data_IF_325746504873
#
_entry.id   IF_325746504873
#
_cell.length_a   1.000
_cell.length_b   1.000
_cell.length_c   1.000
_cell.angle_alpha   90.00
_cell.angle_beta   90.00
_cell.angle_gamma   90.00
#
_symmetry.space_group_name_H-M   'P 1'
#
loop_
_entity.id
_entity.type
_entity.pdbx_description
1 polymer ?
#
# COMPACT_ATOMS: atom_id res chain seq x y z
N UNK A 1 23.21 -7.40 3.55
CA UNK A 1 22.06 -7.17 4.99
C UNK A 1 21.75 -5.57 4.94
N UNK A 2 20.35 -5.49 4.93
CA UNK A 2 19.87 -3.88 5.86
C UNK A 2 20.36 -3.73 7.09
N UNK A 3 20.79 -2.63 7.94
CA UNK A 3 20.22 -2.39 9.28
C UNK A 3 19.36 -2.48 9.69
N UNK A 4 18.44 -3.01 10.74
CA UNK A 4 17.20 -2.50 11.33
C UNK A 4 17.32 -1.93 12.77
N UNK A 5 16.14 -0.79 12.48
CA UNK A 5 16.38 0.21 13.53
C UNK A 5 15.09 -0.40 14.18
N UNK A 6 14.43 -0.81 15.60
CA UNK A 6 13.15 -0.54 16.16
C UNK A 6 12.99 0.88 16.93
N UNK A 7 12.40 1.43 15.98
CA UNK A 7 12.02 3.04 16.38
C UNK A 7 11.42 3.15 18.10
N UNK A 8 10.94 1.93 18.39
CA UNK A 8 10.14 2.69 20.04
C UNK A 8 11.47 2.43 20.83
N UNK A 9 12.70 2.05 20.48
CA UNK A 9 13.76 2.13 21.82
C UNK A 9 14.52 3.61 21.31
N UNK A 10 14.49 4.39 20.18
CA UNK A 10 15.19 5.84 20.29
C UNK A 10 14.36 5.89 19.02
N UNK A 11 13.32 6.73 19.35
CA UNK A 11 12.62 7.79 17.56
C UNK A 11 13.35 8.27 17.58
N UNK A 12 14.23 9.04 17.97
CA UNK A 12 15.10 10.74 17.40
C UNK A 12 16.48 10.14 16.59
N UNK A 13 16.83 9.07 17.04
CA UNK A 13 18.47 8.35 16.42
C UNK A 13 17.56 7.80 15.44
N UNK A 14 16.79 7.13 15.34
CA UNK A 14 15.98 6.50 13.87
C UNK A 14 15.39 7.33 13.08
N UNK A 15 14.89 8.51 13.28
CA UNK A 15 14.69 10.12 12.53
C UNK A 15 16.29 10.40 12.02
N UNK A 16 17.15 10.80 12.66
CA UNK A 16 18.27 11.06 12.29
C UNK A 16 18.85 10.51 10.97
N UNK A 17 18.97 9.18 11.96
CA UNK A 17 19.64 7.88 10.60
C UNK A 17 18.89 7.79 9.38
N UNK A 18 17.91 7.88 9.74
CA UNK A 18 16.55 7.76 8.30
C UNK A 18 16.99 8.89 7.13
N UNK A 19 17.05 10.71 7.96
CA UNK A 19 17.13 11.52 7.32
C UNK A 19 18.58 11.28 6.75
N UNK A 20 19.27 10.87 7.04
CA UNK A 20 20.88 10.92 6.60
C UNK A 20 20.86 10.08 5.47
N UNK A 21 20.20 8.99 5.88
CA UNK A 21 20.07 8.31 4.28
C UNK A 21 19.46 8.60 3.30
N UNK A 22 18.42 8.91 3.63
CA UNK A 22 17.72 9.70 2.39
C UNK A 22 18.24 11.17 1.57
N UNK A 23 18.63 12.12 2.38
CA UNK A 23 19.58 12.99 1.97
C UNK A 23 21.01 12.33 1.40
N UNK A 24 21.82 11.16 1.98
CA UNK A 24 22.52 10.41 0.55
C UNK A 24 21.95 9.75 -0.64
N UNK A 25 20.75 9.99 -0.36
CA UNK A 25 19.92 9.33 -1.97
C UNK A 25 19.77 8.16 -1.66
N UNK A 26 19.60 7.25 -0.21
CA UNK A 26 19.19 6.03 -0.27
C UNK A 26 17.82 5.86 -0.41
N UNK A 27 17.46 5.01 -1.07
CA UNK A 27 15.93 3.88 -0.52
C UNK A 27 16.15 3.37 0.56
N UNK A 28 14.64 3.55 1.45
CA UNK A 28 15.10 2.72 2.72
C UNK A 28 13.47 2.61 3.19
N UNK A 29 13.13 1.54 4.07
CA UNK A 29 12.28 1.08 4.63
C UNK A 29 11.29 1.58 5.22
N UNK A 30 10.08 2.46 5.34
CA UNK A 30 9.70 2.93 6.59
C UNK A 30 7.90 2.39 6.90
N UNK A 31 7.74 2.45 7.93
CA UNK A 31 6.44 2.01 8.35
C UNK A 31 5.72 3.10 8.57
N UNK A 32 4.56 2.37 7.86
CA UNK A 32 3.50 3.22 7.63
C UNK A 32 2.39 2.44 8.74
N UNK A 33 0.99 2.95 9.00
CA UNK A 33 -0.25 2.23 9.14
C UNK A 33 -1.02 1.55 8.37
N UNK A 34 -0.76 1.59 6.88
CA UNK A 34 -1.24 1.00 5.91
C UNK A 34 -0.49 -0.04 5.68
N UNK A 35 1.18 0.11 5.40
CA UNK A 35 1.98 -0.87 4.72
C UNK A 35 3.53 -0.28 5.04
N UNK A 36 4.30 -1.34 4.85
CA UNK A 36 5.65 -0.83 4.75
C UNK A 36 6.12 -0.34 3.40
N UNK A 37 6.65 0.99 3.84
CA UNK A 37 6.90 1.72 2.11
C UNK A 37 8.67 1.71 1.79
N UNK A 38 9.01 1.68 0.54
CA UNK A 38 10.30 1.93 0.43
C UNK A 38 10.15 3.35 -0.04
N UNK A 39 10.74 4.01 0.71
CA UNK A 39 10.80 5.61 0.67
C UNK A 39 12.10 6.08 0.06
N UNK A 40 12.47 7.30 -0.65
CA UNK A 40 12.83 8.03 -1.21
C UNK A 40 12.52 9.52 -1.41
N UNK A 41 13.89 10.11 -1.14
CA UNK A 41 13.66 11.79 -1.80
C UNK A 41 13.11 12.01 -3.22
N UNK A 42 11.50 12.45 -3.09
CA UNK A 42 10.81 12.81 -3.93
C UNK A 42 11.33 14.13 -5.06
N UNK A 43 12.25 14.63 -4.33
CA UNK A 43 12.88 15.52 -5.04
C UNK A 43 14.45 15.21 -6.08
N UNK A 44 14.51 14.33 -5.96
CA UNK A 44 15.77 13.61 -6.12
C UNK A 44 15.75 12.46 -7.31
N UNK A 45 15.97 12.85 -8.17
CA UNK A 45 15.98 11.70 -9.63
C UNK A 45 16.96 10.96 -9.71
N UNK A 46 17.91 10.54 -8.79
CA UNK A 46 18.99 9.66 -8.44
C UNK A 46 17.85 8.51 -7.41
N UNK A 47 17.29 9.26 -6.10
CA UNK A 47 16.79 8.42 -5.09
C UNK A 47 15.76 7.65 -5.89
N UNK A 48 14.79 7.90 -6.48
CA UNK A 48 13.21 7.98 -6.90
C UNK A 48 14.17 6.95 -8.07
N UNK A 49 15.42 6.72 -9.54
CA UNK A 49 15.41 6.01 -9.62
C UNK A 49 15.75 4.60 -9.06
N UNK A 50 16.57 4.55 -7.71
CA UNK A 50 16.60 3.20 -6.67
C UNK A 50 15.43 2.77 -6.22
N UNK A 51 13.93 3.26 -6.31
CA UNK A 51 12.97 3.12 -6.02
C UNK A 51 12.65 1.91 -6.82
N UNK A 52 12.84 2.37 -8.35
CA UNK A 52 12.41 1.73 -9.22
C UNK A 52 13.13 0.26 -9.64
N UNK A 53 14.81 0.56 -9.57
CA UNK A 53 15.57 -0.44 -9.57
C UNK A 53 15.33 -1.53 -8.58
N UNK A 54 15.72 -1.23 -7.29
CA UNK A 54 15.46 -2.05 -6.15
C UNK A 54 14.01 -2.86 -6.36
N UNK A 55 12.87 -2.23 -6.77
CA UNK A 55 11.65 -3.52 -6.82
C UNK A 55 11.17 -3.88 -8.59
N UNK A 56 12.29 -3.27 -9.39
CA UNK A 56 12.40 -4.13 -10.69
C UNK A 56 10.51 -3.22 -10.83
N UNK A 57 10.73 -2.61 -10.38
CA UNK A 57 9.18 -1.60 -10.70
C UNK A 57 9.08 -0.85 -12.20
N UNK A 58 8.19 -1.03 -13.21
CA UNK A 58 7.59 -0.22 -14.09
C UNK A 58 7.95 1.04 -14.31
N UNK A 59 8.69 1.64 -15.00
CA UNK A 59 8.92 3.33 -14.91
C UNK A 59 7.41 4.10 -15.40
N UNK A 60 6.62 3.40 -15.87
CA UNK A 60 5.09 4.18 -16.29
C UNK A 60 4.44 4.11 -15.45
N UNK A 61 4.63 3.34 -14.29
CA UNK A 61 3.57 3.19 -12.79
C UNK A 61 3.94 4.23 -11.85
N UNK A 62 3.48 5.57 -11.49
CA UNK A 62 3.81 6.21 -10.67
C UNK A 62 3.70 5.99 -9.06
N UNK A 63 4.25 7.05 -8.65
CA UNK A 63 4.59 6.75 -7.04
C UNK A 63 3.77 7.81 -6.03
N UNK A 64 3.08 7.25 -5.13
CA UNK A 64 2.27 8.33 -4.03
C UNK A 64 3.67 8.61 -3.63
N UNK A 65 3.27 10.35 -3.76
CA UNK A 65 4.55 10.98 -2.76
C UNK A 65 3.84 11.43 -1.26
N UNK A 66 4.48 11.49 -0.53
CA UNK A 66 3.96 11.50 1.17
C UNK A 66 4.18 12.71 1.60
N UNK A 67 3.81 13.32 2.51
CA UNK A 67 3.48 14.40 2.94
C UNK A 67 3.58 14.96 4.49
N UNK A 68 4.64 16.03 5.04
CA UNK A 68 4.00 15.60 6.71
C UNK A 68 3.14 16.18 6.68
N UNK A 69 2.44 17.05 6.18
CA UNK A 69 0.68 17.76 6.77
C UNK A 69 0.54 18.17 5.39
N UNK A 70 -0.97 18.74 5.40
CA UNK A 70 -1.56 19.29 4.47
C UNK A 70 -0.72 20.64 4.08
N UNK A 71 -0.46 21.73 4.14
CA UNK A 71 0.52 22.57 4.36
C UNK A 71 1.34 21.97 3.05
N UNK A 72 2.97 21.60 3.54
CA UNK A 72 3.13 20.48 2.85
C UNK A 72 2.65 20.00 1.43
N UNK A 73 1.64 19.77 1.38
CA UNK A 73 1.06 18.98 0.13
C UNK A 73 0.29 20.28 -1.06
N UNK A 74 -0.23 21.14 0.16
CA UNK A 74 -0.37 22.06 -0.98
C UNK A 74 0.64 23.20 -1.66
N UNK A 75 1.82 22.94 -1.51
CA UNK A 75 3.31 23.49 -1.89
C UNK A 75 3.33 22.98 -3.23
N UNK A 76 2.52 21.27 -3.22
CA UNK A 76 3.22 20.55 -4.99
C UNK A 76 1.84 20.21 -5.54
N UNK A 77 0.72 20.34 -4.95
CA UNK A 77 -0.72 20.19 -5.63
C UNK A 77 -1.97 21.54 -5.74
N UNK A 78 -2.66 21.31 -6.64
CA UNK A 78 -3.86 21.83 -6.83
C UNK A 78 -4.69 21.85 -5.95
N UNK A 79 -5.55 22.20 -4.98
CA UNK A 79 -6.36 21.51 -4.18
C UNK A 79 -7.98 22.06 -4.48
N UNK A 80 -8.66 21.15 -4.66
CA UNK A 80 -10.36 22.22 -5.26
C UNK A 80 -10.85 21.73 -3.89
N UNK A 81 -11.93 22.22 -3.54
CA UNK A 81 -12.87 22.26 -2.09
C UNK A 81 -13.39 21.38 -1.77
N UNK A 82 -13.29 19.82 -2.48
CA UNK A 82 -13.43 18.81 -1.99
C UNK A 82 -12.40 17.63 -1.92
N UNK A 83 -11.68 18.20 -2.68
CA UNK A 83 -10.11 17.29 -2.29
C UNK A 83 -9.20 17.81 -1.17
N UNK A 84 -9.50 19.30 -0.62
CA UNK A 84 -9.72 19.90 0.93
C UNK A 84 -9.90 19.72 1.86
N UNK A 85 -11.40 19.48 1.45
CA UNK A 85 -12.30 18.83 2.74
C UNK A 85 -12.23 17.54 3.20
N UNK A 86 -11.72 16.23 1.87
CA UNK A 86 -11.19 14.98 2.14
C UNK A 86 -10.02 14.95 2.51
N UNK A 87 -8.84 16.02 2.13
CA UNK A 87 -8.00 15.78 3.26
C UNK A 87 -7.94 16.38 4.98
N UNK A 88 -8.68 17.15 4.94
CA UNK A 88 -8.86 17.57 6.23
C UNK A 88 -9.58 16.73 7.05
N UNK A 89 -10.29 15.86 6.55
CA UNK A 89 -11.30 14.79 7.50
C UNK A 89 -10.70 13.53 7.48
N UNK A 90 -9.59 13.41 6.24
CA UNK A 90 -8.59 11.72 6.67
C UNK A 90 -7.41 11.96 6.55
N UNK A 91 -6.39 13.05 6.60
CA UNK A 91 -5.15 13.08 6.81
C UNK A 91 -5.18 14.01 8.23
N UNK A 92 -3.92 13.17 9.06
CA UNK A 92 -2.46 11.99 8.61
C UNK A 92 -3.70 11.04 8.49
N UNK A 93 -3.60 10.41 7.60
CA UNK A 93 -4.56 8.68 7.21
C UNK A 93 -4.36 7.88 5.77
N UNK A 94 -5.04 6.93 5.72
CA UNK A 94 -5.26 5.85 4.90
C UNK A 94 -5.70 6.45 3.72
N UNK A 95 -6.20 7.54 3.12
CA UNK A 95 -6.50 7.85 2.07
C UNK A 95 -5.27 8.63 0.96
N UNK A 96 -5.35 8.32 -0.05
CA UNK A 96 -4.78 9.35 -1.51
C UNK A 96 -5.07 10.07 -2.08
N UNK A 97 -4.92 11.08 -2.35
CA UNK A 97 -5.20 12.19 -3.65
C UNK A 97 -4.51 11.88 -4.76
N UNK A 98 -5.29 11.86 -5.76
CA UNK A 98 -4.33 12.54 -7.10
C UNK A 98 -5.23 13.52 -7.46
N UNK A 99 -4.31 14.19 -7.64
CA UNK A 99 -4.10 16.05 -7.39
C UNK A 99 -3.66 16.47 -8.82
N UNK A 100 -3.86 17.73 -9.53
CA UNK A 100 -2.76 18.56 -10.35
C UNK A 100 -1.66 18.85 -10.07
N UNK A 101 -0.32 18.34 -10.40
CA UNK A 101 0.76 19.23 -10.07
C UNK A 101 1.15 20.67 -10.20
N UNK A 102 1.43 21.18 -9.34
CA UNK A 102 1.33 22.51 -9.75
C UNK A 102 3.17 22.96 -10.27
N UNK A 103 2.96 23.99 -11.35
CA UNK A 103 4.31 24.11 -12.28
C UNK A 103 5.52 23.98 -11.43
N UNK A 104 5.40 24.45 -9.77
CA UNK A 104 6.60 25.02 -9.05
C UNK A 104 6.92 24.21 -8.12
N UNK A 105 5.80 22.67 -8.35
CA UNK A 105 5.97 21.54 -7.37
C UNK A 105 7.89 21.28 -7.77
N UNK A 106 8.71 20.80 -6.74
CA UNK A 106 9.89 19.83 -6.69
C UNK A 106 10.03 18.63 -6.68
N UNK A 107 8.78 18.14 -7.07
CA UNK A 107 8.76 16.71 -7.20
C UNK A 107 8.98 16.74 -8.31
N UNK A 108 10.18 15.83 -8.86
CA UNK A 108 10.65 15.27 -9.92
C UNK A 108 9.98 14.66 -10.47
N UNK A 109 9.60 14.80 -11.85
CA UNK A 109 8.87 13.99 -13.08
C UNK A 109 8.92 12.33 -12.91
N UNK A 110 10.19 11.93 -12.67
CA UNK A 110 9.91 10.15 -12.46
C UNK A 110 8.68 9.83 -11.07
N UNK A 111 8.76 10.74 -10.29
CA UNK A 111 7.82 10.28 -9.37
C UNK A 111 6.52 10.07 -9.97
N UNK A 112 6.11 11.39 -11.02
CA UNK A 112 4.61 11.38 -11.22
C UNK A 112 4.83 10.23 -12.50
N UNK A 113 5.87 10.05 -13.54
CA UNK A 113 6.18 8.72 -14.33
C UNK A 113 5.88 9.55 -15.66
N UNK A 114 6.04 10.85 -15.55
CA UNK A 114 5.81 11.73 -16.53
C UNK A 114 4.26 12.46 -16.37
N UNK A 115 3.11 11.71 -15.53
CA UNK A 115 2.02 13.05 -15.40
C UNK A 115 1.64 14.29 -15.34
N UNK A 116 0.91 14.87 -15.30
CA UNK A 116 0.72 16.55 -14.82
C UNK A 116 -0.03 15.88 -13.16
N UNK A 117 -0.73 15.26 -13.27
CA UNK A 117 -1.28 14.86 -11.96
C UNK A 117 -0.11 14.33 -10.80
N UNK A 118 -0.45 14.14 -9.85
CA UNK A 118 0.51 13.64 -8.26
C UNK A 118 -0.51 13.14 -7.55
N UNK A 119 0.05 11.63 -6.96
CA UNK A 119 -0.56 10.83 -5.75
C UNK A 119 -0.22 11.72 -4.62
N UNK A 120 -0.79 12.16 -3.95
CA UNK A 120 -0.39 12.32 -2.46
C UNK A 120 -1.31 12.34 -1.31
N UNK A 121 -0.32 11.75 -0.03
CA UNK A 121 -0.66 11.06 1.24
C UNK A 121 0.16 11.78 2.08
N UNK A 122 -0.63 12.13 3.28
CA UNK A 122 -0.55 12.29 4.47
C UNK A 122 0.01 11.33 5.63
N UNK A 123 0.89 10.58 5.77
CA UNK A 123 0.59 8.95 6.62
C UNK A 123 0.36 9.31 8.12
N UNK A 124 0.08 8.47 9.27
CA UNK A 124 0.33 8.58 10.16
C UNK A 124 1.30 8.16 10.66
N UNK A 125 1.52 8.63 12.25
CA UNK A 125 3.13 8.50 13.31
C UNK A 125 4.04 8.35 12.41
N UNK A 126 4.97 7.50 12.76
CA UNK A 126 6.38 7.59 12.35
C UNK A 126 6.92 8.09 11.30
N UNK A 127 6.05 7.96 10.06
CA UNK A 127 6.83 8.15 8.86
C UNK A 127 6.03 9.80 8.34
N UNK A 128 5.02 10.61 9.13
CA UNK A 128 4.72 11.97 8.84
C UNK A 128 6.01 12.51 9.84
N UNK A 129 6.45 12.26 10.85
CA UNK A 129 7.45 12.38 11.94
C UNK A 129 8.68 12.68 11.09
N UNK A 130 9.01 11.64 10.78
CA UNK A 130 10.47 11.63 9.42
C UNK A 130 10.46 12.63 8.44
N UNK A 131 9.27 12.94 7.71
CA UNK A 131 9.20 13.73 6.37
C UNK A 131 9.21 15.01 6.90
N UNK A 132 8.68 15.22 8.05
CA UNK A 132 8.62 16.66 8.75
C UNK A 132 10.03 17.08 9.29
N UNK A 133 10.70 15.65 9.91
CA UNK A 133 12.29 16.55 9.90
C UNK A 133 13.18 16.24 8.84
N UNK A 134 12.68 15.47 8.13
CA UNK A 134 13.54 15.78 6.65
C UNK A 134 13.48 17.08 5.77
N UNK A 135 12.12 17.79 5.69
CA UNK A 135 11.47 19.11 5.03
C UNK A 135 11.45 18.66 4.06
N UNK A 136 11.51 17.69 3.16
CA UNK A 136 10.97 17.15 1.85
C UNK A 136 10.34 16.09 1.82
N UNK A 137 8.96 15.98 0.68
CA UNK A 137 8.24 14.78 0.43
C UNK A 137 9.25 13.66 -0.26
N UNK A 138 8.53 12.61 0.30
CA UNK A 138 9.13 11.09 0.17
C UNK A 138 8.28 10.22 -0.71
N UNK A 139 8.66 9.81 -2.00
CA UNK A 139 8.00 8.91 -2.73
C UNK A 139 8.08 7.54 -2.07
N UNK A 140 6.84 7.25 -1.82
CA UNK A 140 7.41 5.67 -0.83
C UNK A 140 5.92 4.72 -1.69
N UNK A 141 6.04 3.55 -2.76
CA UNK A 141 5.56 2.95 -2.67
C UNK A 141 6.05 1.47 -1.80
N UNK A 142 4.99 0.57 -1.59
CA UNK A 142 5.11 -0.60 -0.68
C UNK A 142 6.70 -1.05 -0.66
N UNK A 143 7.34 -1.82 -0.11
CA UNK A 143 8.65 -1.97 0.45
C UNK A 143 8.74 -3.56 0.21
N UNK A 144 8.00 -3.85 -1.31
CA UNK A 144 8.51 -5.47 -1.91
C UNK A 144 8.83 -5.35 -3.05
N UNK A 145 9.52 -5.93 -4.18
CA UNK A 145 9.45 -6.61 -5.09
C UNK A 145 8.22 -6.44 -5.93
N UNK A 146 8.24 -5.62 -7.19
CA UNK A 146 6.85 -5.44 -8.15
C UNK A 146 6.10 -6.48 -8.29
N UNK A 147 4.89 -6.32 -8.16
CA UNK A 147 3.83 -7.45 -8.63
C UNK A 147 3.85 -8.43 -7.01
N UNK A 148 4.91 -8.67 -6.37
CA UNK A 148 4.65 -9.74 -5.24
C UNK A 148 3.71 -8.94 -4.05
N UNK A 149 3.36 -9.74 -2.95
CA UNK A 149 2.67 -9.37 -1.88
C UNK A 149 3.57 -8.44 -0.95
N UNK A 150 2.55 -7.24 -0.74
CA UNK A 150 3.10 -6.21 0.20
C UNK A 150 3.72 -6.57 1.72
N UNK A 151 4.06 -5.93 2.28
CA UNK A 151 5.46 -5.83 3.25
C UNK A 151 4.51 -4.99 4.40
N UNK A 152 3.89 -5.86 5.29
CA UNK A 152 2.87 -5.47 6.58
C UNK A 152 4.13 -5.22 8.07
N UNK A 153 5.22 -5.64 7.51
CA UNK A 153 6.18 -5.61 9.30
C UNK A 153 7.58 -5.97 8.51
N UNK A 154 8.36 -5.16 9.42
CA UNK A 154 10.01 -4.85 8.98
C UNK A 154 10.70 -6.40 7.99
N UNK A 155 10.06 -7.47 9.13
CA UNK A 155 10.78 -9.04 8.38
C UNK A 155 10.49 -9.18 7.24
N UNK A 156 9.25 -8.71 6.37
CA UNK A 156 8.52 -9.27 5.44
C UNK A 156 9.77 -8.14 4.52
N UNK A 157 9.62 -6.82 4.92
CA UNK A 157 11.29 -6.31 4.19
C UNK A 157 12.36 -6.67 4.53
N UNK A 158 12.91 -7.55 5.37
CA UNK A 158 14.08 -7.80 5.39
C UNK A 158 14.08 -9.00 4.33
N UNK A 159 13.08 -10.42 4.14
CA UNK A 159 13.21 -11.40 3.67
C UNK A 159 13.60 -11.01 2.04
N UNK A 160 12.37 -9.31 1.88
CA UNK A 160 12.49 -9.28 0.06
C UNK A 160 13.24 -8.58 -0.31
N UNK A 161 13.59 -7.53 0.32
CA UNK A 161 14.53 -5.94 0.24
C UNK A 161 15.62 -6.23 0.70
N UNK A 162 15.80 -6.59 2.12
CA UNK A 162 17.08 -6.51 3.07
C UNK A 162 18.41 -6.51 2.50
N UNK A 163 18.73 -7.08 1.44
CA UNK A 163 20.00 -7.44 0.62
C UNK A 163 19.92 -6.31 -0.30
N UNK A 164 19.05 -5.82 -0.60
CA UNK A 164 18.88 -4.60 -1.88
C UNK A 164 19.20 -2.85 -1.39
N UNK A 165 18.88 -2.85 0.18
CA UNK A 165 18.84 -1.57 0.81
C UNK A 165 19.53 -1.33 2.02
N UNK A 166 19.87 0.02 2.46
CA UNK A 166 20.55 0.17 4.19
C UNK A 166 19.85 -0.01 4.90
N UNK A 167 18.87 0.24 4.85
CA UNK A 167 18.19 0.59 6.56
C UNK A 167 16.71 0.24 6.28
N UNK A 168 16.21 -0.49 7.28
CA UNK A 168 14.51 -0.96 7.80
C UNK A 168 14.37 -0.12 9.27
N UNK A 169 13.58 0.48 8.94
CA UNK A 169 12.65 1.15 10.35
C UNK A 169 11.70 0.31 10.87
N UNK A 170 11.62 -0.42 11.88
CA UNK A 170 10.82 -1.42 12.39
C UNK A 170 9.96 -0.47 13.54
N UNK A 171 8.78 -0.71 13.30
CA UNK A 171 7.87 -0.34 14.31
C UNK A 171 6.36 -1.28 14.53
N UNK A 172 7.03 -2.65 14.10
CA UNK A 172 6.06 -3.96 14.03
C UNK A 172 5.32 -3.77 12.91
N UNK A 173 4.05 -4.86 13.12
CA UNK A 173 3.13 -4.84 11.78
C UNK A 173 2.28 -3.53 12.09
N UNK A 174 2.08 -3.55 10.73
CA UNK A 174 0.97 -2.24 9.80
C UNK A 174 -0.57 -2.62 10.48
N UNK A 175 -1.14 -1.62 11.13
CA UNK A 175 -2.11 -1.45 12.08
C UNK A 175 -3.45 -1.99 10.83
N UNK A 176 -3.70 -1.66 9.60
CA UNK A 176 -4.54 -1.57 8.23
C UNK A 176 -3.81 -2.38 7.88
N UNK A 177 -3.14 -2.96 7.20
CA UNK A 177 -2.69 -4.42 6.75
C UNK A 177 -2.85 -4.10 5.11
N UNK A 178 -3.93 -2.96 4.58
CA UNK A 178 -3.79 -2.64 3.19
C UNK A 178 -3.14 -1.80 3.01
N UNK A 179 -2.97 -1.62 1.37
CA UNK A 179 -2.71 0.50 1.22
C UNK A 179 -3.63 1.12 1.47
N UNK A 180 -3.71 2.17 1.30
CA UNK A 180 -4.59 3.50 0.74
C UNK A 180 -5.17 3.05 -0.05
N UNK A 181 -6.70 3.56 0.03
CA UNK A 181 -7.57 4.12 -1.11
C UNK A 181 -7.12 5.23 -1.43
N UNK A 182 -7.16 5.27 -2.71
CA UNK A 182 -6.59 6.08 -4.16
C UNK A 182 -8.13 6.62 -4.54
N UNK A 183 -8.18 8.30 -4.53
CA UNK A 183 -9.23 8.66 -5.71
C UNK A 183 -8.85 10.30 -5.83
N UNK A 184 -9.57 10.37 -7.26
CA UNK A 184 -9.21 11.24 -8.20
C UNK A 184 -10.22 12.42 -7.90
N UNK A 185 -10.07 13.44 -7.53
CA UNK A 185 -10.92 14.84 -7.94
C UNK A 185 -11.24 15.33 -9.59
N UNK A 186 -11.79 15.26 -10.77
CA UNK A 186 -11.73 15.25 -11.86
C UNK A 186 -13.19 16.15 -12.21
N UNK A 187 -13.38 17.39 -12.81
CA UNK A 187 -14.42 17.82 -13.73
C UNK A 187 -15.66 18.02 -12.50
N UNK A 188 -15.67 17.92 -10.93
CA UNK A 188 -16.43 18.21 -9.86
C UNK A 188 -16.83 16.55 -9.91
N UNK A 189 -16.46 15.95 -10.25
CA UNK A 189 -16.60 14.06 -9.91
C UNK A 189 -15.60 13.39 -9.14
N UNK A 190 -15.64 12.61 -8.17
CA UNK A 190 -14.79 12.10 -7.60
C UNK A 190 -14.78 10.32 -7.96
N UNK A 191 -13.87 9.61 -8.45
CA UNK A 191 -13.25 8.60 -8.98
C UNK A 191 -12.28 8.08 -8.06
N UNK A 192 -13.20 6.63 -7.37
CA UNK A 192 -12.41 5.44 -6.69
C UNK A 192 -11.40 4.93 -7.94
N UNK A 193 -9.92 5.59 -7.23
CA UNK A 193 -9.12 4.30 -8.44
C UNK A 193 -8.46 3.14 -7.76
N UNK A 194 -8.87 3.36 -6.65
CA UNK A 194 -8.15 2.28 -5.96
C UNK A 194 -8.86 1.81 -4.41
N UNK A 195 -9.66 0.68 -3.91
CA UNK A 195 -10.16 0.72 -2.87
C UNK A 195 -8.56 0.83 -1.94
N UNK A 196 -8.74 0.15 -0.55
CA UNK A 196 -7.92 0.34 0.74
C UNK A 196 -8.57 0.66 2.10
N UNK A 197 -7.71 1.31 2.61
CA UNK A 197 -7.23 1.44 4.34
C UNK A 197 -8.58 2.43 4.65
N UNK A 198 -9.43 3.19 3.93
CA UNK A 198 -10.43 4.12 4.47
C UNK A 198 -11.74 3.55 3.63
N UNK A 199 -12.84 3.05 3.86
CA UNK A 199 -14.20 2.44 3.03
C UNK A 199 -14.49 3.80 2.52
N UNK A 200 -15.14 3.44 1.24
CA UNK A 200 -16.00 4.33 0.42
C UNK A 200 -16.66 5.23 0.53
N UNK A 201 -17.68 4.73 1.65
CA UNK A 201 -18.81 4.86 2.35
C UNK A 201 -18.43 6.19 3.04
N UNK A 202 -17.14 6.23 3.76
CA UNK A 202 -16.76 7.44 4.35
C UNK A 202 -16.30 8.23 4.07
N UNK A 203 -15.65 8.24 2.33
CA UNK A 203 -14.69 9.34 1.77
C UNK A 203 -16.52 9.86 1.16
N UNK A 204 -17.61 9.17 0.69
CA UNK A 204 -18.59 9.63 0.15
C UNK A 204 -19.43 10.74 0.80
N UNK A 205 -19.92 9.83 2.56
CA UNK A 205 -20.22 10.88 3.38
C UNK A 205 -19.77 12.29 3.46
N UNK A 206 -18.29 12.10 3.49
CA UNK A 206 -17.44 13.56 3.63
C UNK A 206 -17.92 14.31 2.45
N UNK A 207 -17.72 13.95 1.21
CA UNK A 207 -17.86 14.60 -0.26
C UNK A 207 -19.08 14.73 -0.40
N UNK A 208 -19.93 14.62 0.15
CA UNK A 208 -21.60 14.70 -0.17
C UNK A 208 -22.16 14.04 -1.55
N UNK A 209 -21.48 13.15 -2.12
CA UNK A 209 -21.35 13.07 -3.65
C UNK A 209 -20.59 11.29 -3.58
N UNK A 210 -21.65 10.49 -4.51
CA UNK A 210 -20.77 9.27 -4.68
C UNK A 210 -19.36 9.16 -5.68
N UNK A 211 -18.82 8.51 -4.98
CA UNK A 211 -17.76 7.61 -5.56
C UNK A 211 -17.72 7.05 -7.32
N UNK A 212 -17.34 7.21 -8.11
CA UNK A 212 -17.56 6.64 -9.54
C UNK A 212 -15.86 5.66 -9.26
N UNK A 213 -16.46 4.30 -10.09
CA UNK A 213 -15.35 3.66 -9.75
C UNK A 213 -15.27 3.15 -11.20
N UNK A 214 -13.36 3.19 -11.69
CA UNK A 214 -12.90 3.64 -13.36
C UNK A 214 -13.52 1.90 -13.92
N UNK A 215 -14.21 2.35 -15.08
CA UNK A 215 -14.00 0.81 -15.86
C UNK A 215 -12.69 0.31 -16.26
N UNK A 216 -12.39 -1.13 -16.08
CA UNK A 216 -11.00 -1.72 -15.93
C UNK A 216 -10.62 -1.40 -17.07
N UNK A 217 -11.07 -1.23 -18.18
CA UNK A 217 -10.16 -1.61 -19.43
C UNK A 217 -9.94 -0.96 -20.55
N UNK A 218 -9.14 0.31 -20.15
CA UNK A 218 -9.06 1.32 -20.61
C UNK A 218 -8.47 2.79 -20.49
N UNK A 219 -7.83 2.45 -18.85
CA UNK A 219 -8.02 3.87 -18.22
C UNK A 219 -5.79 4.08 -18.21
N UNK A 220 -5.66 5.45 -18.54
CA UNK A 220 -3.71 5.50 -18.32
C UNK A 220 -3.83 5.03 -17.02
N UNK A 221 -2.77 4.66 -16.67
CA UNK A 221 -2.05 4.14 -15.29
C UNK A 221 -1.84 5.45 -14.74
N UNK A 222 -2.95 6.08 -13.94
CA UNK A 222 -2.69 7.00 -12.76
C UNK A 222 -2.12 7.11 -11.38
N UNK A 223 -2.30 5.63 -11.33
CA UNK A 223 -1.97 5.42 -9.61
C UNK A 223 -1.40 3.89 -9.53
N UNK A 224 -0.90 3.59 -8.58
CA UNK A 224 -0.22 2.60 -8.13
C UNK A 224 -1.85 1.02 -8.18
N UNK A 225 -1.73 0.54 -8.42
CA UNK A 225 -2.40 -0.99 -7.91
C UNK A 225 -3.15 -0.76 -9.12
N UNK A 226 -3.54 -0.13 -10.25
CA UNK A 226 -4.04 0.04 -11.30
C UNK A 226 -3.99 -1.42 -12.45
N UNK A 227 -2.98 -1.80 -12.19
CA UNK A 227 -2.12 -2.86 -12.82
C UNK A 227 -3.15 -4.55 -12.68
N UNK A 228 -3.42 -5.67 -14.06
CA UNK A 228 -4.53 -6.55 -13.57
C UNK A 228 -4.20 -7.68 -12.75
N UNK A 229 -2.65 -7.83 -12.94
CA UNK A 229 -1.97 -8.49 -11.94
C UNK A 229 -1.09 -8.09 -11.15
N UNK A 230 -1.15 -8.30 -9.18
CA UNK A 230 -0.71 -7.62 -8.50
C UNK A 230 -1.04 -8.28 -6.82
N UNK A 231 0.10 -8.08 -6.42
CA UNK A 231 -0.17 -9.00 -4.99
C UNK A 231 0.31 -10.20 -5.05
N UNK A 232 0.74 -10.82 -5.76
CA UNK A 232 0.67 -12.59 -6.18
C UNK A 232 2.10 -12.44 -5.37
N UNK A 233 1.16 -13.87 -4.35
CA UNK A 233 2.04 -15.11 -3.92
C UNK A 233 2.95 -16.30 -4.75
N UNK A 234 3.94 -16.81 -4.69
CA UNK A 234 4.90 -17.83 -5.45
C UNK A 234 2.82 -19.05 -5.78
N UNK A 235 2.72 -19.32 -4.97
CA UNK A 235 1.58 -20.06 -4.88
C UNK A 235 0.42 -19.20 -6.08
N UNK A 236 -0.58 -20.29 -6.43
CA UNK A 236 -1.50 -19.79 -7.30
C UNK A 236 -2.44 -19.49 -5.87
N UNK A 237 -3.70 -18.86 -6.76
CA UNK A 237 -4.57 -17.99 -5.33
C UNK A 237 -6.50 -18.63 -6.21
N UNK A 238 -6.86 -19.21 -5.36
CA UNK A 238 -8.28 -19.62 -5.36
C UNK A 238 -9.15 -18.89 -4.97
N UNK A 239 -9.95 -18.34 -5.23
CA UNK A 239 -11.04 -17.18 -4.07
C UNK A 239 -11.93 -18.28 -4.23
N UNK A 240 -13.09 -17.80 -3.39
CA UNK A 240 -14.33 -18.18 -2.74
C UNK A 240 -14.48 -19.73 -2.81
N UNK A 241 -13.62 -20.44 -2.18
CA UNK A 241 -13.39 -21.77 -1.40
C UNK A 241 -14.61 -22.25 -0.80
N UNK A 242 -15.49 -23.47 -1.34
CA UNK A 242 -16.33 -24.24 -0.26
C UNK A 242 -15.76 -25.08 -0.59
N UNK A 243 -14.43 -25.77 -0.42
CA UNK A 243 -13.63 -27.36 0.03
C UNK A 243 -12.04 -26.83 -0.64
N UNK A 244 -11.86 -27.54 0.65
CA UNK A 244 -9.81 -26.96 0.16
C UNK A 244 -9.43 -28.88 -0.53
N UNK A 245 -8.79 -28.51 -1.60
CA UNK A 245 -8.13 -29.52 -2.36
C UNK A 245 -6.64 -30.04 -1.62
N UNK A 246 -6.11 -31.11 -1.97
CA UNK A 246 -4.60 -31.75 -1.47
C UNK A 246 -3.74 -30.80 -1.92
N UNK A 247 -2.92 -30.37 -0.77
CA UNK A 247 -2.00 -29.53 -0.91
C UNK A 247 -2.27 -28.53 -0.90
N UNK A 248 -3.14 -27.77 -0.91
CA UNK A 248 -3.99 -26.31 -1.04
C UNK A 248 -3.40 -26.09 0.74
N UNK A 249 -3.27 -24.65 0.86
CA UNK A 249 -3.56 -23.49 2.81
C UNK A 249 -5.23 -23.23 2.03
N UNK A 250 -5.18 -23.06 2.90
CA UNK A 250 -6.77 -22.14 3.40
C UNK A 250 -6.29 -21.13 4.14
N UNK A 251 -7.06 -19.84 3.74
CA UNK A 251 -7.05 -18.34 4.52
C UNK A 251 -8.35 -18.67 4.63
N UNK A 252 -9.42 -18.77 5.56
CA UNK A 252 -10.30 -18.35 5.84
C UNK A 252 -10.91 -17.41 6.41
N UNK A 253 -12.15 -16.56 6.76
CA UNK A 253 -12.68 -15.59 7.49
C UNK A 253 -13.95 -15.77 7.71
N UNK A 254 -14.01 -15.30 9.09
CA UNK A 254 -15.30 -15.25 9.85
C UNK A 254 -15.97 -16.55 10.90
N UNK A 255 -15.02 -17.50 10.73
CA UNK A 255 -15.14 -19.47 10.99
C UNK A 255 -15.53 -19.80 10.07
N UNK A 256 -15.71 -19.33 8.85
CA UNK A 256 -16.16 -20.16 7.83
C UNK A 256 -15.81 -21.61 7.76
N UNK A 257 -16.81 -22.26 7.50
CA UNK A 257 -16.65 -24.01 7.80
C UNK A 257 -16.80 -24.67 5.90
N UNK A 258 -15.26 -24.71 6.02
CA UNK A 258 -14.98 -25.17 4.62
C UNK A 258 -14.33 -26.73 4.44
N UNK A 259 -15.29 -27.23 3.83
CA UNK A 259 -15.01 -28.86 3.59
C UNK A 259 -13.35 -28.98 3.24
N UNK A 260 -12.90 -30.36 4.14
CA UNK A 260 -11.51 -30.45 3.64
C UNK A 260 -10.37 -30.22 4.39
N UNK A 261 -10.25 -28.74 5.44
CA UNK A 261 -9.71 -28.42 6.19
C UNK A 261 -9.02 -28.62 6.67
N UNK A 262 -9.22 -29.64 7.36
CA UNK A 262 -7.80 -30.70 7.22
C UNK A 262 -6.60 -31.21 6.99
N UNK A 263 -7.45 -31.29 5.57
CA UNK A 263 -5.99 -31.82 5.06
C UNK A 263 -5.48 -30.66 4.59
N UNK A 264 -5.40 -29.32 4.74
CA UNK A 264 -4.85 -28.38 4.47
C UNK A 264 -3.33 -28.36 4.74
N UNK A 265 -2.73 -27.67 3.96
CA UNK A 265 -1.03 -27.58 4.65
C UNK A 265 -0.71 -26.68 5.75
N UNK A 266 -1.72 -25.74 5.87
CA UNK A 266 -1.75 -24.39 6.67
C UNK A 266 -3.51 -24.30 6.72
N UNK A 267 -4.11 -24.05 7.88
CA UNK A 267 -5.47 -23.11 8.25
C UNK A 267 -4.68 -22.07 8.54
N UNK A 268 -5.37 -20.72 8.84
CA UNK A 268 -5.27 -19.44 8.57
C UNK A 268 -6.70 -18.60 8.78
N UNK A 269 -7.09 -18.04 9.91
CA UNK A 269 -8.01 -17.31 9.67
C UNK A 269 -7.87 -16.19 9.72
N UNK A 270 -8.76 -14.70 8.79
CA UNK A 270 -7.97 -13.55 8.91
C UNK A 270 -9.16 -12.78 10.07
N UNK A 271 -10.01 -13.53 10.22
CA UNK A 271 -10.58 -12.48 11.28
C UNK A 271 -12.12 -13.96 11.99
N UNK A 272 -11.64 -14.62 13.01
CA UNK A 272 -12.77 -15.71 13.63
C UNK A 272 -14.17 -15.15 13.68
N UNK A 273 -13.90 -13.64 14.32
CA UNK A 273 -15.26 -13.25 14.26
C UNK A 273 -16.20 -12.06 13.24
N UNK A 274 -15.55 -12.50 12.37
CA UNK A 274 -15.52 -11.95 11.02
C UNK A 274 -15.32 -10.20 10.94
N UNK A 275 -14.45 -9.92 11.47
CA UNK A 275 -14.20 -8.21 11.88
C UNK A 275 -13.25 -7.97 10.22
N UNK A 276 -13.69 -6.96 9.87
CA UNK A 276 -13.06 -6.87 8.23
C UNK A 276 -11.90 -6.22 8.55
N UNK A 277 -11.82 -5.00 9.63
CA UNK A 277 -10.41 -4.51 9.92
C UNK A 277 -9.46 -5.33 10.62
N UNK A 278 -9.98 -6.71 10.96
CA UNK A 278 -8.79 -7.39 11.41
C UNK A 278 -8.30 -7.84 10.15
N UNK A 279 -9.70 -8.39 9.73
CA UNK A 279 -9.38 -9.60 8.07
C UNK A 279 -8.16 -8.54 7.35
N UNK A 280 -8.50 -7.00 7.05
CA UNK A 280 -7.24 -6.57 6.58
C UNK A 280 -5.84 -6.61 6.90
N UNK A 281 -5.92 -6.41 8.15
CA UNK A 281 -4.75 -5.67 9.05
C UNK A 281 -3.96 -7.18 8.72
N UNK A 282 -4.75 -8.60 8.95
CA UNK A 282 -3.84 -10.11 8.80
C UNK A 282 -3.54 -10.39 7.31
N UNK A 283 -4.32 -9.79 6.00
CA UNK A 283 -4.43 -10.51 4.96
C UNK A 283 -2.96 -10.47 4.37
N UNK A 284 -1.98 -9.71 4.17
CA UNK A 284 -0.64 -9.77 3.49
C UNK A 284 0.20 -10.87 4.24
N UNK A 285 0.32 -10.77 5.76
CA UNK A 285 1.09 -12.07 6.71
C UNK A 285 0.60 -13.33 6.34
N UNK A 286 -0.71 -13.07 6.23
CA UNK A 286 -1.29 -15.02 6.17
C UNK A 286 -0.80 -15.48 4.77
N UNK A 287 -1.25 -14.30 3.65
CA UNK A 287 -0.46 -14.45 2.61
C UNK A 287 0.64 -15.03 2.33
N UNK A 288 1.76 -14.58 2.98
CA UNK A 288 2.96 -15.08 3.04
C UNK A 288 3.24 -16.23 4.14
N UNK A 289 2.65 -16.17 5.05
CA UNK A 289 2.59 -17.56 5.45
C UNK A 289 2.31 -18.73 4.70
N UNK A 290 0.82 -18.58 4.36
CA UNK A 290 0.65 -19.58 3.48
C UNK A 290 1.28 -20.05 2.39
N UNK A 291 2.19 -18.92 1.51
CA UNK A 291 3.30 -19.24 0.40
C UNK A 291 4.10 -19.68 1.14
N UNK A 292 4.93 -19.55 1.92
CA UNK A 292 5.96 -20.28 3.02
C UNK A 292 5.65 -21.64 3.11
N UNK A 293 4.12 -21.81 3.59
CA UNK A 293 4.11 -23.23 3.85
C UNK A 293 4.52 -24.46 2.81
N UNK A 294 5.20 -23.92 1.29
CA UNK A 294 5.24 -25.19 0.34
C UNK A 294 4.19 -25.35 -0.26
N UNK A 295 2.71 -24.50 0.04
CA UNK A 295 1.31 -24.98 -0.77
C UNK A 295 1.25 -25.00 -2.55
N UNK A 296 1.00 -26.14 -3.06
CA UNK A 296 0.43 -25.56 -4.74
C UNK A 296 -0.43 -24.30 -4.73
N UNK A 297 -0.95 -24.29 -3.99
CA UNK A 297 -2.37 -23.10 -4.30
C UNK A 297 -2.66 -22.45 -2.64
N UNK A 298 -3.55 -21.40 -2.36
CA UNK A 298 -4.14 -20.86 -1.74
C UNK A 298 -5.65 -20.64 -1.85
N UNK A 299 -6.18 -21.33 -1.52
CA UNK A 299 -7.45 -21.10 -1.04
C UNK A 299 -8.20 -19.83 -0.58
N UNK A 300 -8.81 -19.21 -0.45
CA UNK A 300 -9.66 -17.88 0.45
C UNK A 300 -11.25 -18.61 -0.08
N UNK A 301 -11.94 -18.90 1.62
CA UNK A 301 -13.09 -18.55 1.88
C UNK A 301 -13.81 -16.83 1.11
N UNK A 302 -14.93 -17.39 0.94
CA UNK A 302 -15.82 -15.62 0.59
C UNK A 302 -15.53 -14.92 1.76
N UNK A 303 -15.26 -13.60 0.78
CA UNK A 303 -15.24 -12.31 1.85
C UNK A 303 -16.13 -11.14 1.41
N UNK A 304 -17.04 -10.78 2.69
CA UNK A 304 -18.11 -9.52 2.16
C UNK A 304 -17.42 -8.77 1.19
N UNK A 305 -17.89 -7.91 0.53
CA UNK A 305 -17.67 -7.15 -0.53
C UNK A 305 -18.37 -5.66 -0.33
N UNK A 306 -18.43 -5.84 1.31
CA UNK A 306 -18.52 -4.05 1.59
C UNK A 306 -17.78 -3.59 2.64
N UNK A 307 -17.23 -2.17 2.64
CA UNK A 307 -16.50 -1.84 3.80
C UNK A 307 -15.12 -2.04 3.42
N UNK A 308 -14.33 -2.58 4.37
CA UNK A 308 -12.76 -3.10 3.83
C UNK A 308 -12.68 -4.10 3.23
N UNK A 309 -13.70 -4.87 2.65
CA UNK A 309 -14.13 -6.27 2.19
C UNK A 309 -13.89 -6.09 0.66
N UNK A 310 -14.10 -4.60 0.46
CA UNK A 310 -13.96 -4.32 -0.81
C UNK A 310 -12.51 -4.22 -0.92
N UNK A 311 -11.58 -3.74 -0.78
CA UNK A 311 -10.41 -3.67 -0.61
C UNK A 311 -9.51 -4.94 -0.48
N UNK A 312 -10.25 -5.65 0.43
CA UNK A 312 -9.48 -7.02 0.84
C UNK A 312 -9.61 -8.05 -0.41
N UNK A 313 -10.53 -7.83 -1.44
CA UNK A 313 -11.46 -8.58 -2.62
C UNK A 313 -10.67 -8.04 -3.77
N UNK A 314 -10.34 -6.44 -3.60
CA UNK A 314 -9.48 -6.38 -5.10
C UNK A 314 -8.00 -6.92 -5.20
N UNK A 315 -7.77 -6.92 -3.92
CA UNK A 315 -5.88 -7.60 -3.55
C UNK A 315 -6.36 -8.85 -4.30
N UNK A 316 -7.38 -9.58 -3.78
CA UNK A 316 -7.15 -11.35 -4.04
C UNK A 316 -7.70 -11.48 -5.32
N UNK A 317 -8.59 -10.66 -6.19
CA UNK A 317 -8.86 -10.45 -7.39
C UNK A 317 -7.36 -10.30 -8.50
N UNK A 318 -6.91 -9.77 -7.77
CA UNK A 318 -5.05 -8.98 -8.47
C UNK A 318 -4.45 -10.25 -7.99
N UNK A 319 -4.18 -10.69 -7.13
CA UNK A 319 -3.46 -11.88 -6.99
C UNK A 319 -3.91 -12.94 -7.53
N UNK A 320 -5.01 -13.54 -8.02
CA UNK A 320 -5.61 -14.68 -8.44
C UNK A 320 -5.16 -14.33 -10.28
N UNK A 321 -5.07 -12.68 -10.56
CA UNK A 321 -4.93 -12.85 -12.05
C UNK A 321 -3.86 -13.74 -12.79
N UNK A 322 -4.00 -13.71 -14.01
CA UNK A 322 -2.65 -14.95 -14.54
C UNK A 322 -1.66 -13.78 -14.69
N UNK A 323 -0.78 -14.30 -14.66
CA UNK A 323 0.95 -14.02 -14.76
C UNK A 323 1.27 -13.37 -16.23
N UNK A 324 1.87 -12.81 -16.31
CA UNK A 324 2.46 -12.80 -17.96
C UNK A 324 3.75 -13.28 -18.13
#
# INVERSE_FOLDING_TARGET
>A
MARTIDITTDRQAAIEAASAALADGFAIAIPTETVYGLAADATNPLAIARIYETKGRPRFNPLICHMADLAMAEEHAEFDPVSRALAKAFWPGPLTLVLPLKPQSSIHSLATAGLDSVGIRVPKGFAGALIGAFGRPLAAPSANTSGGVSATSAAHVEADLGAKIPLILDAGPSAVGVESTIVKAEGGQLMLLRPGGLAAREIERVAGQPLLRAKTASATIEAPGMLASHYAPGASVRLNATAVEPGEALIAFGSAVVSGADSARIVLDLSPRGDLAEAAANLFDYMKRADASGARSIAFSPIPEEGLGEAINDRLQRAAAPRD
#
